data_IF_742707803833
#
_entry.id   IF_742707803833
#
_cell.length_a   1.000
_cell.length_b   1.000
_cell.length_c   1.000
_cell.angle_alpha   90.00
_cell.angle_beta   90.00
_cell.angle_gamma   90.00
#
_symmetry.space_group_name_H-M   'P 1'
#
loop_
_entity.id
_entity.type
_entity.pdbx_description
1 polymer ?
#
# COMPACT_ATOMS: atom_id res chain seq x y z
N UNK A 1 8.98 19.55 32.11
CA UNK A 1 10.18 19.04 31.20
C UNK A 1 8.95 17.57 30.51
N UNK A 2 9.63 16.78 31.66
CA UNK A 2 8.61 15.28 31.55
C UNK A 2 7.20 15.03 31.22
N UNK A 3 6.79 16.13 32.46
CA UNK A 3 4.85 16.10 32.05
C UNK A 3 4.48 16.73 30.33
N UNK A 4 5.38 17.21 29.85
CA UNK A 4 5.24 18.37 28.70
C UNK A 4 5.51 16.95 27.54
N UNK A 5 6.54 16.33 27.71
CA UNK A 5 6.67 15.11 26.56
C UNK A 5 5.75 13.94 27.11
N UNK A 6 5.26 13.56 28.47
CA UNK A 6 3.82 13.14 27.94
C UNK A 6 2.90 13.42 27.51
N UNK A 7 2.42 14.52 28.10
CA UNK A 7 1.40 15.51 27.37
C UNK A 7 1.38 14.74 25.54
N UNK A 8 2.47 15.29 25.45
CA UNK A 8 2.42 15.10 23.90
C UNK A 8 2.17 13.78 23.14
N UNK A 9 2.94 12.77 23.83
CA UNK A 9 2.45 11.21 23.40
C UNK A 9 1.02 10.55 23.75
N UNK A 10 0.53 11.28 24.78
CA UNK A 10 -0.72 10.95 24.80
C UNK A 10 -1.82 11.77 23.42
N UNK A 11 -1.45 12.92 23.71
CA UNK A 11 -2.44 13.41 22.49
C UNK A 11 -2.12 12.61 21.10
N UNK A 12 -0.99 12.44 20.65
CA UNK A 12 -0.75 11.48 19.61
C UNK A 12 -1.63 10.33 19.69
N UNK A 13 -1.05 9.49 20.45
CA UNK A 13 -1.81 8.79 20.39
C UNK A 13 -3.78 9.06 20.65
N UNK A 14 -3.96 9.55 20.98
CA UNK A 14 -5.88 9.95 21.08
C UNK A 14 -5.78 9.90 19.50
N UNK A 15 -5.44 10.36 18.73
CA UNK A 15 -5.13 11.13 17.11
C UNK A 15 -5.26 9.91 15.79
N UNK A 16 -4.34 8.98 16.73
CA UNK A 16 -4.36 7.58 15.64
C UNK A 16 -5.62 7.28 15.10
N UNK A 17 -5.60 7.39 13.78
CA UNK A 17 -6.61 6.40 12.92
C UNK A 17 -6.33 5.33 12.14
N UNK A 18 -6.86 4.35 11.89
CA UNK A 18 -6.32 3.41 10.91
C UNK A 18 -7.35 2.58 9.92
N UNK A 19 -6.87 2.76 8.73
CA UNK A 19 -7.81 2.21 7.41
C UNK A 19 -7.22 1.08 6.43
N UNK A 20 -7.90 0.26 6.00
CA UNK A 20 -7.99 -0.14 4.86
C UNK A 20 -7.59 -0.25 3.91
N UNK A 21 -6.63 0.54 2.50
CA UNK A 21 -6.68 0.73 1.50
C UNK A 21 -6.35 -0.39 0.72
N UNK A 22 -7.30 -0.45 -0.51
CA UNK A 22 -7.33 -1.20 -1.85
C UNK A 22 -7.21 -0.54 -3.31
N UNK A 23 -6.28 -0.70 -4.09
CA UNK A 23 -6.71 0.07 -5.46
C UNK A 23 -6.05 -1.37 -6.36
N UNK A 24 -6.20 -1.33 -7.78
CA UNK A 24 -6.01 -1.54 -8.84
C UNK A 24 -5.85 -1.64 -10.05
N UNK A 25 -4.79 -2.77 -10.59
CA UNK A 25 -5.08 -2.21 -12.57
C UNK A 25 -5.52 -2.00 -12.83
N UNK A 26 -5.86 -1.60 -14.37
CA UNK A 26 -6.55 -1.05 -14.91
C UNK A 26 -7.20 -2.30 -15.36
N UNK A 27 -8.32 -2.38 -15.41
CA UNK A 27 -8.94 -3.80 -16.28
C UNK A 27 -8.48 -5.09 -15.30
N UNK A 28 -8.23 -4.92 -14.19
CA UNK A 28 -8.06 -5.69 -13.59
C UNK A 28 -6.71 -6.75 -14.06
N UNK A 29 -5.70 -5.83 -15.05
CA UNK A 29 -4.70 -6.71 -15.79
C UNK A 29 -3.84 -7.63 -14.58
N UNK A 30 -2.79 -8.60 -14.80
CA UNK A 30 -2.37 -8.58 -13.81
C UNK A 30 -0.90 -8.63 -14.37
N UNK A 31 -0.84 -7.16 -14.23
CA UNK A 31 0.35 -6.75 -14.70
C UNK A 31 1.59 -6.40 -13.78
N UNK A 32 1.60 -6.82 -12.71
CA UNK A 32 2.43 -6.42 -11.94
C UNK A 32 3.61 -7.76 -11.25
N UNK A 33 4.42 -8.05 -11.77
CA UNK A 33 5.45 -9.08 -11.67
C UNK A 33 6.16 -8.87 -10.42
N UNK A 34 7.33 -9.51 -10.24
CA UNK A 34 7.79 -9.63 -8.65
C UNK A 34 8.61 -8.28 -9.06
N UNK A 35 8.65 -7.73 -9.97
CA UNK A 35 10.03 -6.50 -9.84
C UNK A 35 9.10 -5.66 -9.66
N UNK A 36 7.72 -5.40 -10.46
CA UNK A 36 6.86 -4.26 -10.29
C UNK A 36 6.04 -4.12 -8.70
N UNK A 37 5.77 -5.45 -8.59
CA UNK A 37 5.33 -5.14 -7.00
C UNK A 37 6.62 -4.74 -6.14
N UNK A 38 7.74 -5.08 -6.07
CA UNK A 38 9.05 -4.42 -5.65
C UNK A 38 8.99 -3.00 -5.69
N UNK A 39 8.40 -2.11 -6.99
CA UNK A 39 8.60 -0.63 -7.29
C UNK A 39 7.36 -0.44 -6.27
N UNK A 40 6.40 -1.23 -6.42
CA UNK A 40 4.85 -0.73 -5.56
C UNK A 40 4.76 -0.47 -3.83
N UNK A 41 5.93 -1.52 -3.64
CA UNK A 41 6.19 -1.57 -1.99
C UNK A 41 7.32 -0.31 -1.69
N UNK A 42 7.99 -0.27 -2.62
CA UNK A 42 9.20 0.83 -2.41
C UNK A 42 8.53 2.14 -2.49
N UNK A 43 7.24 2.44 -3.24
CA UNK A 43 6.37 4.04 -3.53
C UNK A 43 5.43 4.02 -2.65
N UNK A 44 5.24 2.73 -1.85
CA UNK A 44 4.64 3.07 -0.50
C UNK A 44 5.12 3.24 0.28
N UNK A 45 6.55 2.90 0.43
CA UNK A 45 7.51 3.48 1.67
C UNK A 45 7.00 4.90 1.38
N UNK A 46 7.88 5.05 0.21
CA UNK A 46 8.11 6.88 -0.11
C UNK A 46 6.79 7.80 -0.04
N UNK A 47 5.68 6.80 0.15
CA UNK A 47 4.39 7.83 0.46
C UNK A 47 4.43 7.58 1.45
N UNK A 48 4.63 7.23 2.41
CA UNK A 48 4.37 7.14 3.74
C UNK A 48 5.03 8.71 4.37
N UNK A 49 6.74 8.10 3.66
CA UNK A 49 7.16 9.58 4.49
C UNK A 49 6.67 11.06 4.18
N UNK A 50 6.41 11.13 2.90
CA UNK A 50 6.02 12.10 2.51
C UNK A 50 4.75 12.19 2.74
N UNK A 51 3.87 12.08 3.41
CA UNK A 51 2.22 11.66 3.75
C UNK A 51 2.16 11.54 4.91
N UNK A 52 3.01 11.19 5.96
CA UNK A 52 2.83 11.35 7.07
C UNK A 52 2.27 10.38 7.88
N UNK A 53 2.30 9.21 6.51
CA UNK A 53 0.96 7.78 6.83
C UNK A 53 1.67 6.54 7.52
N UNK A 54 1.59 5.60 8.22
CA UNK A 54 2.13 4.90 8.65
C UNK A 54 2.02 3.80 8.00
N UNK A 55 2.60 2.82 7.22
CA UNK A 55 1.46 1.38 6.42
C UNK A 55 2.61 -0.08 7.98
N UNK A 56 1.24 -0.35 8.34
CA UNK A 56 1.21 -1.49 9.30
C UNK A 56 1.38 -3.19 8.52
N UNK A 57 0.87 -3.13 7.39
CA UNK A 57 0.83 -4.06 6.53
C UNK A 57 0.54 -3.65 5.14
N UNK A 58 1.08 -4.93 4.15
CA UNK A 58 0.72 -4.80 2.83
C UNK A 58 1.09 -5.88 1.99
N UNK A 59 0.10 -5.81 1.43
CA UNK A 59 0.52 -7.43 0.70
C UNK A 59 -0.21 -6.66 -1.12
N UNK A 60 1.35 -6.77 -2.00
CA UNK A 60 0.58 -6.51 -3.68
C UNK A 60 0.97 -7.80 -4.31
N UNK A 61 -0.78 -7.83 -4.82
CA UNK A 61 -0.95 -8.82 -6.01
C UNK A 61 -0.72 -8.37 -7.21
N UNK A 62 -0.78 -9.48 -8.45
CA UNK A 62 -0.71 -9.09 -9.71
C UNK A 62 -1.28 -8.11 -10.09
N UNK A 63 -3.02 -7.73 -9.34
CA UNK A 63 -3.84 -6.88 -10.23
C UNK A 63 -4.11 -5.94 -9.11
N UNK A 64 -4.01 -6.15 -8.40
CA UNK A 64 -4.61 -4.92 -6.65
C UNK A 64 -3.20 -4.93 -5.60
N UNK A 65 -3.16 -4.21 -5.00
CA UNK A 65 -2.39 -3.88 -3.70
C UNK A 65 -3.36 -3.24 -2.43
N UNK A 66 -2.86 -4.81 -1.26
CA UNK A 66 -3.94 -3.89 0.07
C UNK A 66 -2.53 -3.10 0.99
N UNK A 67 -2.90 -1.96 1.34
CA UNK A 67 -2.40 -1.77 3.09
C UNK A 67 -3.58 -1.05 3.83
N UNK A 68 -2.63 -1.71 5.15
CA UNK A 68 -3.18 -1.22 6.70
C UNK A 68 -1.98 0.02 6.91
N UNK A 69 -3.14 1.01 7.20
CA UNK A 69 -2.24 2.21 7.59
C UNK A 69 -3.02 3.00 8.83
N UNK A 70 -2.13 3.14 10.03
CA UNK A 70 -2.40 4.30 10.39
C UNK A 70 -1.64 5.80 10.56
N UNK A 71 -2.13 6.46 10.69
CA UNK A 71 -2.91 8.11 10.28
C UNK A 71 -3.14 9.02 10.87
N UNK A 72 -2.57 10.50 11.08
CA UNK A 72 -3.40 10.94 12.03
C UNK A 72 -4.98 11.83 11.62
N UNK A 73 -5.79 12.37 11.89
CA UNK A 73 -7.17 13.18 11.14
C UNK A 73 -6.94 14.18 10.04
N UNK A 74 -5.47 14.72 10.38
CA UNK A 74 -5.04 15.78 9.49
C UNK A 74 -4.63 15.20 8.47
N UNK A 75 -4.42 14.19 8.14
CA UNK A 75 -3.57 13.68 7.09
C UNK A 75 -4.60 13.31 5.77
N UNK A 76 -4.56 13.42 4.61
CA UNK A 76 -5.66 13.06 3.31
C UNK A 76 -5.14 11.97 2.55
N UNK A 77 -5.65 10.82 3.08
CA UNK A 77 -5.39 9.56 2.20
C UNK A 77 -5.27 9.75 0.57
N UNK A 78 -6.01 10.05 0.01
CA UNK A 78 -5.92 10.37 -1.87
C UNK A 78 -4.59 11.23 -1.71
N UNK A 79 -3.75 11.95 -0.90
CA UNK A 79 -2.61 12.32 -1.50
C UNK A 79 -1.63 10.88 -1.00
N UNK A 80 -1.53 10.35 -0.05
CA UNK A 80 -0.89 9.07 -0.24
C UNK A 80 -1.45 8.21 -1.22
N UNK A 81 -2.61 7.76 -1.82
CA UNK A 81 -2.43 6.55 -2.47
C UNK A 81 -2.35 7.14 -3.96
N UNK A 82 -2.38 8.64 -3.90
CA UNK A 82 -2.10 9.29 -5.44
C UNK A 82 -0.47 9.24 -5.91
N UNK A 83 0.35 9.62 -4.43
CA UNK A 83 1.55 9.36 -4.65
C UNK A 83 2.60 8.26 -4.68
N UNK A 84 1.57 7.12 -3.85
CA UNK A 84 2.06 5.98 -4.25
C UNK A 84 2.29 5.39 -5.70
N UNK A 85 0.68 5.41 -6.24
CA UNK A 85 0.50 4.99 -7.48
C UNK A 85 1.69 5.83 -8.54
N UNK A 86 1.79 7.14 -8.17
CA UNK A 86 2.38 7.51 -9.10
C UNK A 86 3.68 7.38 -9.34
N UNK A 87 4.44 7.26 -8.27
CA UNK A 87 5.80 6.44 -8.14
C UNK A 87 6.53 5.43 -8.40
N UNK A 88 5.24 4.48 -8.10
CA UNK A 88 5.21 3.16 -8.50
C UNK A 88 5.30 2.93 -10.13
N UNK A 89 4.36 3.31 -10.62
CA UNK A 89 3.91 3.56 -12.04
C UNK A 89 5.22 4.23 -12.82
N UNK A 90 5.62 4.96 -12.32
CA UNK A 90 7.11 5.76 -12.65
C UNK A 90 8.33 4.77 -12.94
N UNK A 91 8.75 4.41 -11.80
CA UNK A 91 9.46 3.42 -11.46
C UNK A 91 9.66 1.95 -12.66
N UNK A 92 8.31 1.52 -12.62
CA UNK A 92 7.93 0.18 -13.29
C UNK A 92 8.43 0.74 -14.55
N UNK A 93 7.34 1.67 -15.30
CA UNK A 93 7.46 1.79 -16.60
C UNK A 93 8.75 2.83 -17.29
N UNK A 94 9.65 3.11 -16.22
CA UNK A 94 10.96 3.85 -16.97
C UNK A 94 11.71 2.06 -17.39
N UNK A 95 11.73 1.08 -16.27
CA UNK A 95 11.81 -0.12 -16.71
C UNK A 95 11.23 -1.03 -17.82
N UNK A 96 10.19 -1.06 -17.90
CA UNK A 96 9.06 -1.58 -19.14
C UNK A 96 8.87 -0.53 -19.47
N UNK A 97 8.36 0.15 -20.38
CA UNK A 97 7.57 1.13 -20.84
C UNK A 97 5.44 0.41 -20.91
N UNK A 98 4.90 1.17 -20.12
CA UNK A 98 3.63 0.57 -20.77
C UNK A 98 3.41 -0.81 -19.23
N UNK A 99 4.54 -1.09 -18.26
CA UNK A 99 4.30 -1.63 -17.58
C UNK A 99 3.28 -1.91 -16.81
N UNK A 100 3.13 -0.73 -16.05
CA UNK A 100 1.94 -0.29 -15.26
C UNK A 100 1.04 0.74 -15.27
N UNK A 101 -0.41 0.08 -15.29
CA UNK A 101 -1.96 1.34 -15.37
C UNK A 101 -2.56 0.91 -14.27
N UNK A 102 -2.75 2.18 -13.37
CA UNK A 102 -3.75 1.89 -12.89
C UNK A 102 -5.10 2.01 -13.14
N UNK A 103 -6.55 1.57 -12.20
CA UNK A 103 -7.43 1.67 -11.98
C UNK A 103 -7.78 3.03 -11.62
N UNK A 104 -8.72 3.79 -11.93
CA UNK A 104 -9.06 5.30 -11.05
C UNK A 104 -9.45 4.92 -9.61
N UNK A 105 -9.10 6.20 -8.91
CA UNK A 105 -9.37 5.43 -7.53
C UNK A 105 -9.19 4.25 -6.79
N UNK A 106 -9.74 4.35 -5.36
CA UNK A 106 -8.95 3.15 -4.40
C UNK A 106 -10.07 3.50 -3.60
N UNK A 107 -10.72 2.17 -2.72
CA UNK A 107 -11.23 2.17 -1.17
C UNK A 107 -10.70 2.03 -0.37
N UNK A 108 -11.52 2.46 0.68
CA UNK A 108 -11.17 2.93 1.98
C UNK A 108 -12.00 2.27 3.04
N UNK A 109 -11.62 1.72 3.73
CA UNK A 109 -12.73 1.11 4.96
C UNK A 109 -11.73 1.55 6.46
N UNK A 110 -12.30 2.26 6.68
CA UNK A 110 -11.91 2.99 8.26
C UNK A 110 -11.55 1.49 9.02
N UNK A 111 -10.94 1.50 9.62
CA UNK A 111 -10.64 0.09 11.01
C UNK A 111 -10.70 0.87 12.53
N UNK A 112 -11.56 0.23 13.29
CA UNK A 112 -11.40 0.24 14.61
C UNK A 112 -10.39 -0.58 14.94
N UNK A 113 -9.37 0.03 15.94
CA UNK A 113 -8.65 -0.23 16.86
C UNK A 113 -8.50 -1.64 17.39
N UNK A 114 -9.51 -2.17 17.73
CA UNK A 114 -10.25 -3.48 18.19
C UNK A 114 -9.76 -4.63 17.37
N UNK A 115 -9.93 -4.37 16.09
CA UNK A 115 -10.32 -4.60 14.62
C UNK A 115 -9.04 -5.14 13.76
N UNK A 116 -8.18 -4.09 14.40
CA UNK A 116 -6.99 -4.04 13.49
C UNK A 116 -6.08 -5.83 13.31
N UNK A 117 -5.74 -6.34 14.40
CA UNK A 117 -5.39 -7.86 14.50
C UNK A 117 -5.81 -8.28 12.91
N UNK A 118 -7.00 -8.22 13.19
CA UNK A 118 -8.34 -9.54 11.93
C UNK A 118 -8.01 -8.81 10.55
N UNK A 119 -7.74 -7.48 10.70
CA UNK A 119 -7.78 -6.89 9.25
C UNK A 119 -5.98 -7.19 8.61
N UNK A 120 -5.19 -6.83 9.65
CA UNK A 120 -3.56 -7.01 9.42
C UNK A 120 -3.65 -8.77 9.41
N UNK A 121 -4.12 -9.66 9.65
CA UNK A 121 -4.46 -11.09 9.33
C UNK A 121 -4.73 -11.32 8.23
N UNK A 122 -6.20 -10.67 8.03
CA UNK A 122 -6.60 -10.63 6.51
C UNK A 122 -5.57 -10.82 5.07
N UNK A 123 -4.94 -9.24 5.18
CA UNK A 123 -4.48 -8.85 4.51
C UNK A 123 -2.73 -9.43 4.26
N UNK A 124 -2.30 -10.03 5.27
CA UNK A 124 -1.07 -11.18 5.19
C UNK A 124 -1.20 -12.50 4.50
N UNK A 125 -2.49 -12.92 4.75
CA UNK A 125 -3.14 -14.09 4.31
C UNK A 125 -3.42 -14.27 3.08
N UNK A 126 -3.37 -12.86 2.33
CA UNK A 126 -3.81 -12.77 0.57
C UNK A 126 -3.02 -13.69 -0.34
N UNK A 127 -1.84 -14.03 -0.09
CA UNK A 127 -1.09 -14.61 -1.16
C UNK A 127 -1.71 -16.18 -0.90
N UNK A 128 -1.79 -16.76 0.36
CA UNK A 128 -2.32 -18.08 0.49
C UNK A 128 -3.90 -17.61 -0.26
N UNK A 129 -4.82 -17.17 0.15
CA UNK A 129 -5.73 -17.07 -0.34
C UNK A 129 -6.15 -16.81 -2.16
N UNK A 130 -4.90 -15.87 -2.81
CA UNK A 130 -4.85 -15.88 -4.06
C UNK A 130 -3.77 -16.56 -4.65
N UNK A 131 -3.25 -17.21 -4.49
CA UNK A 131 -1.79 -18.09 -5.36
C UNK A 131 -1.75 -17.91 -6.84
N UNK A 132 -2.59 -17.89 -7.19
CA UNK A 132 -2.56 -17.67 -9.36
C UNK A 132 -2.06 -15.84 -8.79
N UNK A 133 -2.43 -15.24 -8.16
CA UNK A 133 -2.10 -14.25 -7.91
C UNK A 133 -0.90 -13.74 -7.42
N UNK A 134 -0.09 -14.55 -6.83
CA UNK A 134 1.37 -14.45 -6.00
C UNK A 134 2.07 -12.89 -7.69
N UNK A 135 2.72 -12.54 -7.41
CA UNK A 135 4.00 -11.42 -8.53
C UNK A 135 4.89 -12.87 -9.09
N UNK A 136 4.83 -12.53 -10.03
CA UNK A 136 5.94 -13.89 -10.74
C UNK A 136 7.02 -13.23 -10.95
N UNK A 137 8.26 -14.25 -11.40
CA UNK A 137 9.18 -13.87 -11.91
C UNK A 137 8.95 -13.21 -13.50
N UNK A 138 9.52 -12.37 -13.97
CA UNK A 138 9.05 -11.88 -15.19
C UNK A 138 10.52 -11.83 -16.10
N UNK A 139 11.14 -11.85 -16.26
CA UNK A 139 12.38 -11.56 -17.23
C UNK A 139 13.20 -12.87 -17.74
N UNK A 140 13.06 -13.75 -16.59
CA UNK A 140 14.18 -15.28 -17.21
C UNK A 140 13.45 -15.97 -18.07
N UNK A 141 11.63 -15.51 -17.65
CA UNK A 141 10.65 -16.30 -19.32
C UNK A 141 10.80 -16.38 -20.62
N UNK A 142 11.79 -14.61 -20.81
CA UNK A 142 11.77 -14.59 -22.46
C UNK A 142 12.97 -14.71 -22.86
N UNK A 143 14.15 -15.34 -22.04
CA UNK A 143 15.32 -15.97 -22.02
C UNK A 143 15.38 -17.38 -23.38
N UNK A 144 13.90 -17.84 -22.81
CA UNK A 144 13.63 -18.83 -23.47
C UNK A 144 12.93 -19.11 -24.84
#
# INVERSE_FOLDING_TARGET
MSNHHAYQMSNHHAYQMYAHITWHTWKRVGCLDAAAASDVESAVTSACQASGVRVLRSAVLADHVHVVVSFRPDIRLSDFDRLAKSVAATRANRRVPGAVRWARGYFVTTIHKRDLPGVTRYVADQFQRHPDLIPKKSGHNRML
#
